data_IF_160829988553
#
_entry.id   IF_160829988553
#
_cell.length_a   1.000
_cell.length_b   1.000
_cell.length_c   1.000
_cell.angle_alpha   90.00
_cell.angle_beta   90.00
_cell.angle_gamma   90.00
#
_symmetry.space_group_name_H-M   'P 1'
#
loop_
_entity.id
_entity.type
_entity.pdbx_description
1 polymer ?
#
# COMPACT_ATOMS: atom_id res chain seq x y z
N UNK A 1 13.25 -5.09 8.99
CA UNK A 1 12.17 -4.32 7.93
C UNK A 1 10.96 -5.06 8.13
N UNK A 2 10.77 -5.76 7.06
CA UNK A 2 9.85 -6.99 6.69
C UNK A 2 9.18 -7.95 8.15
N UNK A 3 10.00 -8.21 8.97
CA UNK A 3 9.27 -8.72 10.27
C UNK A 3 8.51 -7.84 11.12
N UNK A 4 9.20 -6.51 10.95
CA UNK A 4 8.39 -5.33 12.29
C UNK A 4 6.93 -5.07 11.18
N UNK A 5 6.97 -4.82 10.09
CA UNK A 5 5.35 -4.71 9.35
C UNK A 5 4.90 -5.79 9.11
N UNK A 6 4.89 -7.67 9.84
CA UNK A 6 4.51 -8.57 9.80
C UNK A 6 3.75 -8.42 11.39
N UNK A 7 4.98 -8.31 12.18
CA UNK A 7 4.46 -8.41 13.76
C UNK A 7 3.55 -7.21 13.80
N UNK A 8 3.08 -6.08 13.08
CA UNK A 8 2.41 -4.94 13.26
C UNK A 8 0.94 -5.49 13.18
N UNK A 9 1.38 -6.21 11.43
CA UNK A 9 0.00 -6.79 11.03
C UNK A 9 -0.91 -8.04 12.16
N UNK A 10 0.55 -9.21 12.61
CA UNK A 10 -0.20 -9.92 13.57
C UNK A 10 -1.04 -8.97 15.13
N UNK A 11 -0.65 -8.28 15.04
CA UNK A 11 -1.07 -7.58 16.51
C UNK A 11 -2.37 -6.39 16.02
N UNK A 12 -2.53 -6.27 15.04
CA UNK A 12 -3.84 -5.75 14.13
C UNK A 12 -5.02 -6.23 14.12
N UNK A 13 -4.20 -8.12 13.41
CA UNK A 13 -5.18 -8.76 13.50
C UNK A 13 -6.21 -9.51 14.93
N UNK A 14 -4.87 -9.37 15.77
CA UNK A 14 -5.03 -9.93 17.41
C UNK A 14 -6.41 -9.16 18.23
N UNK A 15 -6.38 -7.66 17.40
CA UNK A 15 -6.91 -6.51 18.38
C UNK A 15 -8.48 -7.22 17.33
N UNK A 16 -8.67 -6.77 16.33
CA UNK A 16 -9.42 -7.34 15.59
C UNK A 16 -10.43 -8.77 16.25
N UNK A 17 -9.70 -9.67 16.50
CA UNK A 17 -10.31 -10.55 17.18
C UNK A 17 -11.05 -10.66 18.02
N UNK A 18 -9.94 -9.89 19.04
CA UNK A 18 -10.73 -9.62 20.35
C UNK A 18 -11.98 -8.94 20.76
N UNK A 19 -12.25 -7.91 19.50
CA UNK A 19 -13.30 -6.82 19.48
C UNK A 19 -14.87 -7.29 18.43
N UNK A 20 -14.05 -8.63 17.63
CA UNK A 20 -15.55 -9.01 16.74
C UNK A 20 -16.25 -9.77 17.10
N UNK A 21 -17.34 -9.77 17.10
CA UNK A 21 -18.34 -10.82 17.48
C UNK A 21 -18.16 -11.94 16.99
N UNK A 22 -17.34 -13.38 17.30
CA UNK A 22 -17.13 -14.26 17.14
C UNK A 22 -17.97 -15.39 17.66
N UNK A 23 -19.21 -15.34 18.07
CA UNK A 23 -20.33 -15.73 18.89
C UNK A 23 -20.59 -17.17 17.81
N UNK A 24 -19.74 -18.30 18.79
CA UNK A 24 -20.10 -19.71 18.41
C UNK A 24 -19.00 -20.22 17.10
N UNK A 25 -17.74 -19.88 17.59
CA UNK A 25 -16.43 -19.82 16.45
C UNK A 25 -15.18 -20.00 17.28
N UNK A 26 -14.28 -20.13 17.06
CA UNK A 26 -12.65 -19.89 17.79
C UNK A 26 -11.79 -19.13 16.74
N UNK A 27 -11.61 -18.01 16.36
CA UNK A 27 -10.58 -17.58 15.85
C UNK A 27 -9.13 -17.64 15.91
N UNK A 28 -8.23 -18.29 15.48
CA UNK A 28 -7.37 -18.22 15.58
C UNK A 28 -6.32 -17.18 14.33
N UNK A 29 -5.33 -16.15 14.46
CA UNK A 29 -4.62 -15.87 13.41
C UNK A 29 -3.50 -16.81 13.18
N UNK A 30 -3.30 -16.91 11.87
CA UNK A 30 -2.03 -17.49 11.61
C UNK A 30 -0.85 -16.72 10.21
N UNK A 31 -0.71 -16.36 11.05
CA UNK A 31 0.89 -15.45 10.11
C UNK A 31 2.11 -16.22 9.14
N UNK A 32 2.00 -16.42 8.12
CA UNK A 32 3.30 -16.62 7.46
C UNK A 32 4.00 -15.37 6.65
N UNK A 33 5.18 -15.76 6.44
CA UNK A 33 5.77 -15.18 6.32
C UNK A 33 6.55 -14.98 4.66
N UNK A 34 5.23 -14.06 4.22
CA UNK A 34 5.57 -14.16 1.97
C UNK A 34 6.83 -14.09 1.59
N UNK A 35 8.13 -13.38 3.14
CA UNK A 35 9.30 -13.07 2.21
C UNK A 35 9.28 -11.64 1.52
N UNK A 36 10.32 -11.47 0.67
CA UNK A 36 10.51 -9.95 -0.20
C UNK A 36 10.48 -10.26 -1.57
N UNK A 37 10.10 -11.69 -2.03
CA UNK A 37 9.52 -11.59 -3.60
C UNK A 37 8.27 -12.73 -3.63
N UNK A 38 7.92 -12.48 -5.17
CA UNK A 38 6.74 -12.89 -5.74
C UNK A 38 6.53 -14.45 -5.19
N UNK A 39 7.43 -15.16 -5.72
CA UNK A 39 7.77 -16.93 -5.32
C UNK A 39 7.62 -17.28 -4.07
N UNK A 40 8.26 -16.64 -2.79
CA UNK A 40 8.03 -16.52 -1.53
C UNK A 40 6.63 -16.39 -1.10
N UNK A 41 6.06 -15.79 -1.52
CA UNK A 41 4.71 -14.86 -1.12
C UNK A 41 3.87 -16.16 -1.47
N UNK A 42 3.80 -16.54 -2.87
CA UNK A 42 3.24 -17.85 -3.71
C UNK A 42 3.25 -19.00 -2.77
N UNK A 43 4.29 -19.15 -2.35
CA UNK A 43 4.87 -20.63 -0.98
C UNK A 43 4.00 -20.25 -0.06
N UNK A 44 4.25 -19.18 0.23
CA UNK A 44 3.44 -19.09 1.55
C UNK A 44 1.97 -18.99 1.73
N UNK A 45 1.17 -18.59 0.55
CA UNK A 45 -0.06 -18.37 0.36
C UNK A 45 -0.59 -19.94 0.21
N UNK A 46 0.53 -20.59 -0.83
CA UNK A 46 -0.55 -22.18 -1.25
C UNK A 46 -0.36 -22.93 0.17
N UNK A 47 0.86 -22.73 1.40
CA UNK A 47 0.95 -23.58 1.95
C UNK A 47 -0.21 -23.40 3.44
N UNK A 48 -0.53 -22.02 3.13
CA UNK A 48 -1.52 -21.62 3.94
C UNK A 48 -3.24 -22.62 3.61
N UNK A 49 -3.33 -22.03 2.33
CA UNK A 49 -4.74 -23.31 2.00
C UNK A 49 -4.19 -24.51 1.94
N UNK A 50 -3.24 -24.82 1.85
CA UNK A 50 -3.34 -26.32 2.39
C UNK A 50 -3.80 -27.27 3.24
N UNK A 51 -4.23 -26.12 4.01
CA UNK A 51 -4.87 -25.96 5.66
C UNK A 51 -6.38 -25.91 5.42
N UNK A 52 -7.46 -27.19 5.65
CA UNK A 52 -8.45 -26.66 5.29
C UNK A 52 -9.47 -26.51 6.77
N UNK A 53 -8.54 -26.04 7.46
CA UNK A 53 -9.20 -24.97 9.02
C UNK A 53 -9.00 -23.64 8.52
N UNK A 54 -7.97 -23.45 7.45
CA UNK A 54 -7.87 -21.70 6.88
C UNK A 54 -9.17 -21.21 6.33
N UNK A 55 -10.51 -20.69 7.11
CA UNK A 55 -11.54 -19.78 6.77
C UNK A 55 -11.33 -18.67 5.68
N UNK A 56 -10.13 -17.94 5.92
CA UNK A 56 -9.88 -16.62 5.27
C UNK A 56 -8.62 -16.81 4.82
N UNK A 57 -7.89 -15.57 4.13
CA UNK A 57 -7.04 -14.89 4.09
C UNK A 57 -6.99 -13.24 4.10
N UNK A 58 -6.07 -12.51 4.69
CA UNK A 58 -5.59 -11.71 4.99
C UNK A 58 -4.24 -11.29 4.46
N UNK A 59 -4.63 -10.32 3.27
CA UNK A 59 -3.09 -9.82 2.99
C UNK A 59 -2.96 -10.72 1.74
N UNK A 60 -1.54 -10.62 0.88
CA UNK A 60 -0.54 -9.58 1.28
C UNK A 60 -0.95 -8.23 0.52
N UNK A 61 -0.43 -7.39 1.69
CA UNK A 61 -0.60 -5.82 1.97
C UNK A 61 0.18 -5.19 0.42
N UNK A 62 1.60 -5.95 0.17
CA UNK A 62 2.47 -5.41 -1.28
C UNK A 62 1.53 -5.43 -2.44
N UNK A 63 1.10 -4.36 -3.26
CA UNK A 63 0.38 -5.01 -4.04
C UNK A 63 0.93 -5.77 -4.79
N UNK A 64 2.15 -5.52 -5.58
CA UNK A 64 3.10 -6.43 -6.23
C UNK A 64 2.90 -8.23 -5.36
N UNK A 65 3.06 -8.07 -4.23
CA UNK A 65 2.54 -9.41 -4.20
C UNK A 65 1.51 -10.16 -3.92
N UNK A 66 0.49 -9.21 -3.72
CA UNK A 66 -1.04 -9.37 -4.30
C UNK A 66 -1.14 -10.30 -5.30
N UNK A 67 -0.90 -9.30 -6.55
CA UNK A 67 -0.90 -9.78 -7.87
C UNK A 67 -0.21 -11.47 -8.29
N UNK A 68 1.05 -11.24 -7.30
CA UNK A 68 1.78 -12.64 -7.44
C UNK A 68 0.97 -13.56 -6.66
N UNK A 69 0.06 -13.79 -6.47
CA UNK A 69 -0.84 -15.06 -5.69
C UNK A 69 -2.32 -14.89 -6.11
N UNK A 70 -2.85 -13.93 -7.11
CA UNK A 70 -4.53 -13.67 -7.64
C UNK A 70 -4.84 -14.68 -7.80
N UNK A 71 -3.99 -15.37 -9.08
CA UNK A 71 -4.58 -16.39 -9.38
C UNK A 71 -4.95 -17.86 -8.33
N UNK A 72 -3.62 -17.88 -7.53
CA UNK A 72 -3.47 -19.38 -6.93
C UNK A 72 -4.89 -18.65 -5.61
N UNK A 73 -5.33 -17.67 -5.36
CA UNK A 73 -6.44 -17.14 -4.45
C UNK A 73 -7.49 -17.29 -5.28
N UNK A 74 -7.53 -16.95 -6.45
CA UNK A 74 -8.87 -17.14 -8.12
C UNK A 74 -9.13 -18.64 -7.33
N UNK A 75 -8.35 -19.36 -7.96
CA UNK A 75 -8.56 -20.80 -8.04
C UNK A 75 -8.93 -21.62 -6.73
N UNK A 76 -8.42 -21.20 -5.26
CA UNK A 76 -9.03 -22.04 -4.27
C UNK A 76 -10.52 -21.43 -3.61
N UNK A 77 -10.86 -19.89 -4.34
CA UNK A 77 -12.15 -19.44 -3.67
C UNK A 77 -12.67 -18.87 -2.25
N UNK A 78 -11.41 -19.29 -1.51
CA UNK A 78 -11.99 -18.77 -0.03
C UNK A 78 -11.65 -17.54 0.15
N UNK A 79 -12.70 -16.84 0.94
CA UNK A 79 -12.77 -15.39 1.11
C UNK A 79 -11.32 -14.67 1.27
N UNK A 80 -10.45 -13.81 0.34
CA UNK A 80 -9.76 -13.26 0.36
C UNK A 80 -9.72 -12.03 0.42
N UNK A 81 -9.02 -11.15 1.39
CA UNK A 81 -9.32 -9.94 1.95
C UNK A 81 -8.04 -8.95 1.49
N UNK A 82 -7.71 -8.15 0.51
CA UNK A 82 -6.19 -7.52 0.03
C UNK A 82 -6.47 -6.39 0.25
N UNK A 83 -5.73 -5.32 0.71
CA UNK A 83 -6.18 -4.20 0.85
C UNK A 83 -6.04 -2.51 -0.49
N UNK A 84 -5.49 -3.50 -1.02
CA UNK A 84 -5.32 -2.52 -2.30
C UNK A 84 -5.25 -2.87 -3.87
N UNK A 85 -6.20 -3.89 -4.18
CA UNK A 85 -6.08 -4.11 -5.38
C UNK A 85 -7.45 -3.76 -5.84
N UNK A 86 -8.30 -3.19 -5.17
CA UNK A 86 -9.33 -2.77 -5.87
C UNK A 86 -9.50 -1.29 -6.44
N UNK A 87 -8.51 -0.85 -5.95
CA UNK A 87 -8.73 0.83 -5.65
C UNK A 87 -7.41 1.59 -6.84
N UNK A 88 -6.44 0.88 -7.53
CA UNK A 88 -5.67 1.50 -8.34
C UNK A 88 -5.76 2.86 -9.32
N UNK A 89 -7.05 3.10 -10.18
CA UNK A 89 -7.44 3.62 -10.89
C UNK A 89 -7.36 5.24 -10.25
N UNK A 90 -8.63 4.70 -9.00
CA UNK A 90 -8.55 5.92 -8.30
C UNK A 90 -7.77 6.44 -7.44
N UNK A 91 -7.15 5.93 -7.22
CA UNK A 91 -5.99 6.34 -6.23
C UNK A 91 -4.97 7.07 -7.30
N UNK A 92 -4.96 6.66 -8.08
CA UNK A 92 -3.59 7.37 -9.20
C UNK A 92 -4.48 9.03 -9.70
N UNK A 93 -5.92 8.98 -9.90
CA UNK A 93 -7.01 9.61 -10.19
C UNK A 93 -6.58 10.52 -8.69
N UNK A 94 -7.14 10.51 -7.33
CA UNK A 94 -6.90 11.12 -6.07
C UNK A 94 -5.67 11.79 -6.19
N UNK A 95 -4.37 11.11 -6.31
CA UNK A 95 -2.99 11.46 -6.31
C UNK A 95 -3.12 12.79 -7.37
N UNK A 96 -3.57 12.59 -8.68
CA UNK A 96 -3.76 13.41 -9.48
C UNK A 96 -4.14 14.97 -9.31
N UNK A 97 -5.22 14.75 -8.63
CA UNK A 97 -6.19 15.50 -8.17
C UNK A 97 -5.73 16.96 -7.20
N UNK A 98 -4.35 16.84 -6.63
CA UNK A 98 -3.59 16.67 -5.45
C UNK A 98 -2.15 17.45 -6.21
N UNK A 99 -1.94 17.74 -7.14
CA UNK A 99 -0.97 17.91 -8.26
C UNK A 99 -1.23 18.90 -8.64
N UNK A 100 0.21 19.88 -9.23
CA UNK A 100 0.03 21.01 -9.96
C UNK A 100 -0.54 20.73 -10.95
N UNK A 101 -1.69 21.24 -11.57
CA UNK A 101 -1.76 21.01 -12.65
C UNK A 101 -0.63 21.12 -14.14
N UNK A 102 0.16 22.34 -14.25
CA UNK A 102 0.98 22.37 -14.76
C UNK A 102 2.01 21.20 -14.66
N UNK A 103 2.14 20.10 -13.81
CA UNK A 103 3.29 19.09 -13.60
C UNK A 103 2.36 18.08 -14.64
N UNK A 104 4.01 17.14 -15.51
CA UNK A 104 3.74 16.24 -16.06
C UNK A 104 3.54 14.92 -15.24
N UNK A 105 2.95 14.21 -15.51
CA UNK A 105 2.90 12.64 -14.95
C UNK A 105 2.98 12.05 -15.53
N UNK A 106 4.62 11.01 -14.66
CA UNK A 106 5.09 9.89 -14.81
C UNK A 106 4.88 8.92 -14.09
N UNK A 107 3.77 7.89 -14.60
CA UNK A 107 3.89 6.41 -13.90
C UNK A 107 4.95 5.36 -14.29
N UNK A 108 5.22 5.23 -12.98
CA UNK A 108 6.47 4.47 -13.11
C UNK A 108 6.04 2.91 -12.08
N UNK A 109 6.73 1.92 -11.74
CA UNK A 109 6.00 0.94 -11.11
C UNK A 109 6.90 -0.82 -11.56
N UNK A 110 5.85 -1.38 -11.21
CA UNK A 110 6.07 -2.95 -11.24
C UNK A 110 5.38 -3.25 -12.52
N UNK A 111 5.90 -3.91 -13.60
CA UNK A 111 5.08 -4.21 -14.95
C UNK A 111 4.16 -5.16 -14.60
N UNK A 112 3.83 -5.66 -13.92
CA UNK A 112 2.40 -6.18 -13.62
C UNK A 112 1.57 -5.20 -13.13
N UNK A 113 1.34 -4.02 -12.08
CA UNK A 113 0.50 -3.79 -11.50
C UNK A 113 0.24 -2.23 -12.88
N UNK A 114 1.69 -1.79 -13.77
CA UNK A 114 1.72 -1.12 -14.32
C UNK A 114 0.86 -1.99 -16.00
N UNK A 115 0.69 -2.85 -16.31
CA UNK A 115 -0.39 -3.70 -16.97
C UNK A 115 -2.07 -3.44 -16.82
N UNK A 116 -2.34 -3.67 -15.77
CA UNK A 116 -3.30 -3.31 -15.14
C UNK A 116 -3.92 -1.64 -15.53
N UNK A 117 -3.07 -0.71 -15.57
CA UNK A 117 -3.41 0.86 -15.89
C UNK A 117 -3.40 1.26 -17.73
N UNK A 118 -4.77 1.16 -18.04
CA UNK A 118 -4.64 1.83 -19.47
C UNK A 118 -4.62 3.63 -19.27
N UNK A 119 -3.34 3.74 -19.76
CA UNK A 119 -2.94 4.94 -19.88
C UNK A 119 -3.51 5.38 -20.57
N UNK A 120 -4.02 5.64 -21.73
CA UNK A 120 -4.64 6.39 -22.56
C UNK A 120 -6.46 6.85 -21.94
N UNK A 121 -7.24 5.79 -21.75
CA UNK A 121 -8.44 6.15 -20.93
C UNK A 121 -7.85 7.13 -19.42
N UNK A 122 -6.99 6.57 -19.00
CA UNK A 122 -6.14 7.82 -17.99
C UNK A 122 -6.22 9.05 -18.18
N UNK A 123 -5.29 9.12 -19.18
CA UNK A 123 -5.18 10.42 -19.58
C UNK A 123 -6.13 11.48 -20.33
N UNK A 124 -6.80 10.58 -20.85
CA UNK A 124 -8.37 11.52 -20.98
C UNK A 124 -9.05 11.68 -20.07
N UNK A 125 -9.37 10.77 -18.77
CA UNK A 125 -9.88 11.44 -17.30
C UNK A 125 -9.32 12.36 -17.18
N UNK A 126 -7.63 12.42 -16.85
CA UNK A 126 -7.34 13.30 -16.08
C UNK A 126 -7.00 14.31 -16.57
N UNK A 127 -7.33 15.01 -17.96
CA UNK A 127 -7.10 16.13 -18.83
C UNK A 127 -5.90 16.48 -18.95
N UNK A 128 -4.88 15.37 -18.85
CA UNK A 128 -3.58 16.08 -19.01
C UNK A 128 -2.56 14.76 -19.51
N UNK A 129 -1.35 15.15 -19.51
CA UNK A 129 -0.40 14.33 -20.14
C UNK A 129 0.15 13.32 -19.04
N UNK A 130 0.35 11.70 -19.64
CA UNK A 130 0.21 11.09 -18.85
C UNK A 130 1.33 10.17 -19.58
N UNK A 131 3.26 9.80 -19.27
CA UNK A 131 3.75 8.75 -19.79
C UNK A 131 4.18 7.72 -18.85
N UNK A 132 3.89 6.64 -19.14
CA UNK A 132 4.39 5.50 -18.46
C UNK A 132 5.83 5.19 -18.89
N UNK A 133 6.56 5.07 -17.41
CA UNK A 133 8.12 4.72 -18.18
C UNK A 133 8.63 4.03 -16.75
N UNK A 134 9.19 3.00 -17.10
CA UNK A 134 9.95 2.05 -15.77
C UNK A 134 11.31 2.49 -15.19
N UNK A 135 11.90 3.28 -16.14
CA UNK A 135 13.44 4.09 -16.20
C UNK A 135 13.65 5.07 -15.95
N UNK A 136 14.54 5.33 -14.46
CA UNK A 136 15.03 6.24 -13.53
C UNK A 136 15.23 7.47 -14.42
N UNK A 137 15.66 6.99 -15.32
CA UNK A 137 16.18 8.59 -16.39
C UNK A 137 15.25 8.92 -17.26
N UNK A 138 14.34 8.29 -17.54
CA UNK A 138 12.62 9.07 -17.79
C UNK A 138 12.02 10.00 -17.30
N UNK A 139 12.38 10.62 -16.23
CA UNK A 139 11.98 11.44 -15.15
C UNK A 139 12.95 12.83 -15.24
N UNK A 140 12.27 14.09 -15.42
CA UNK A 140 12.81 15.08 -15.12
C UNK A 140 12.06 16.15 -13.77
N UNK A 141 12.78 17.20 -13.67
CA UNK A 141 12.45 18.09 -12.47
C UNK A 141 10.56 18.43 -12.70
N UNK A 142 10.34 18.52 -14.06
CA UNK A 142 8.82 18.78 -14.42
C UNK A 142 8.14 17.50 -14.27
N UNK A 143 8.74 16.52 -14.10
CA UNK A 143 7.71 14.94 -13.56
C UNK A 143 6.94 15.92 -12.43
N UNK A 144 6.22 15.03 -11.86
CA UNK A 144 5.37 14.05 -10.79
C UNK A 144 5.47 12.89 -10.85
N UNK A 145 6.27 11.91 -10.12
CA UNK A 145 6.39 10.72 -10.52
C UNK A 145 5.39 10.07 -9.33
N UNK A 146 4.17 8.83 -9.59
CA UNK A 146 3.32 7.90 -9.49
C UNK A 146 4.17 6.52 -9.16
N UNK A 147 5.16 6.51 -8.23
CA UNK A 147 4.95 4.94 -7.99
C UNK A 147 4.11 3.45 -7.96
N UNK A 148 3.97 2.49 -9.15
CA UNK A 148 3.02 1.30 -8.47
C UNK A 148 3.84 0.41 -8.64
N UNK A 149 4.14 0.11 -6.84
CA UNK A 149 4.45 -1.15 -6.76
C UNK A 149 5.03 -1.26 -5.29
N UNK A 150 5.82 -2.31 -5.10
CA UNK A 150 5.93 -2.37 -3.72
C UNK A 150 7.29 -1.17 -2.95
N UNK A 151 7.28 -0.97 -1.58
CA UNK A 151 8.10 0.14 -0.95
C UNK A 151 9.53 -0.29 -0.75
N UNK A 152 9.86 -1.50 -1.62
CA UNK A 152 11.29 -1.85 -1.71
C UNK A 152 11.52 -1.45 -2.54
N UNK A 153 11.51 -1.44 -3.88
CA UNK A 153 11.92 -1.47 -5.55
C UNK A 153 11.50 0.05 -5.24
N UNK A 154 10.38 0.80 -5.10
CA UNK A 154 9.92 2.27 -5.09
C UNK A 154 11.28 3.18 -4.43
N UNK A 155 11.44 2.21 -3.16
CA UNK A 155 13.19 3.08 -3.00
C UNK A 155 14.13 2.80 -3.38
N UNK A 156 14.46 1.60 -4.23
CA UNK A 156 15.66 1.59 -5.20
C UNK A 156 15.12 2.57 -6.09
N UNK A 157 14.01 2.44 -7.10
CA UNK A 157 14.08 3.39 -8.07
C UNK A 157 13.72 4.96 -7.53
N UNK A 158 13.61 5.26 -6.67
CA UNK A 158 13.68 6.88 -6.67
C UNK A 158 15.19 7.52 -6.06
N UNK A 159 15.77 6.94 -5.59
CA UNK A 159 17.46 6.92 -5.41
C UNK A 159 18.13 7.29 -6.66
N UNK A 160 17.36 6.12 -7.66
CA UNK A 160 18.33 5.93 -9.23
C UNK A 160 17.82 7.50 -10.11
N UNK A 161 16.39 7.85 -9.72
CA UNK A 161 15.69 8.65 -10.18
C UNK A 161 16.42 9.61 -9.86
N UNK A 162 16.64 10.42 -8.83
CA UNK A 162 17.34 11.35 -7.95
C UNK A 162 18.34 12.14 -8.82
N UNK A 163 19.57 11.04 -9.12
CA UNK A 163 20.12 11.21 -10.48
C UNK A 163 19.77 12.42 -11.19
N UNK A 164 18.52 11.95 -12.00
CA UNK A 164 18.25 13.04 -13.13
C UNK A 164 17.69 13.98 -12.94
N UNK A 165 16.54 13.71 -11.89
CA UNK A 165 15.20 14.59 -10.92
C UNK A 165 15.60 14.79 -9.73
N UNK A 166 16.35 15.55 -9.23
CA UNK A 166 16.69 15.42 -7.70
C UNK A 166 15.58 16.38 -7.16
N UNK A 167 14.09 17.13 -7.47
CA UNK A 167 13.61 18.00 -7.13
C UNK A 167 11.73 17.27 -7.48
N UNK A 168 11.87 16.44 -8.26
CA UNK A 168 10.70 15.71 -8.91
C UNK A 168 9.70 15.44 -7.83
N UNK A 169 8.49 15.76 -7.42
CA UNK A 169 7.79 15.14 -6.73
C UNK A 169 7.40 13.42 -6.76
N UNK A 170 7.90 12.93 -5.55
CA UNK A 170 7.39 11.14 -5.63
C UNK A 170 6.38 11.02 -4.87
N UNK A 171 5.49 10.25 -5.47
CA UNK A 171 4.06 9.41 -5.21
C UNK A 171 4.27 7.96 -4.82
N UNK A 172 3.98 7.56 -3.36
CA UNK A 172 3.93 5.93 -3.58
C UNK A 172 2.47 6.01 -3.41
N UNK A 173 2.01 4.97 -4.37
CA UNK A 173 0.41 4.78 -4.37
C UNK A 173 0.18 3.77 -3.31
N UNK A 174 0.93 3.38 -2.42
CA UNK A 174 0.84 2.42 -1.36
C UNK A 174 1.93 2.18 -0.51
N UNK A 175 1.39 1.30 0.45
CA UNK A 175 2.65 1.34 1.29
C UNK A 175 3.64 2.07 2.05
N UNK A 176 3.52 3.26 2.23
CA UNK A 176 4.05 4.13 2.13
C UNK A 176 4.72 4.08 3.95
N UNK A 177 3.92 3.98 4.73
CA UNK A 177 3.81 3.46 6.29
C UNK A 177 4.82 2.83 6.19
N UNK A 178 5.18 1.81 5.64
CA UNK A 178 6.24 0.40 5.97
C UNK A 178 7.15 1.14 6.07
N UNK A 179 8.33 0.77 7.29
CA UNK A 179 9.38 1.22 7.50
C UNK A 179 10.45 0.57 6.33
N UNK A 180 9.94 0.12 5.39
CA UNK A 180 10.72 -0.31 4.38
C UNK A 180 10.96 0.98 3.21
N UNK A 181 10.60 1.75 3.03
CA UNK A 181 10.83 2.68 2.23
C UNK A 181 11.85 4.16 3.20
N UNK A 182 11.75 4.16 4.08
CA UNK A 182 12.16 5.29 4.31
C UNK A 182 13.06 5.17 4.97
N UNK A 183 13.78 3.72 5.40
CA UNK A 183 15.11 3.57 6.14
C UNK A 183 15.81 2.93 4.52
N UNK A 184 15.57 2.85 3.82
CA UNK A 184 15.87 2.52 2.45
C UNK A 184 16.26 3.74 1.21
N UNK A 185 16.02 4.67 1.47
CA UNK A 185 15.92 6.07 0.69
C UNK A 185 16.99 7.26 1.97
N UNK A 186 16.56 6.55 3.32
CA UNK A 186 17.19 7.14 4.32
C UNK A 186 18.47 6.58 4.61
N UNK A 187 19.38 5.44 4.22
CA UNK A 187 19.63 5.32 3.96
C UNK A 187 21.09 5.03 2.98
N UNK A 188 20.84 6.00 2.02
CA UNK A 188 21.15 6.18 0.56
C UNK A 188 22.00 7.73 1.12
N UNK A 189 23.53 7.95 0.91
CA UNK A 189 24.02 9.18 0.67
C UNK A 189 23.55 9.93 0.48
N UNK A 190 23.33 11.03 -0.27
CA UNK A 190 23.66 11.95 -0.83
C UNK A 190 25.19 12.13 -1.54
N UNK A 191 25.32 13.50 -2.77
CA UNK A 191 26.26 12.91 -3.52
C UNK A 191 27.44 13.93 -2.78
N UNK A 192 26.86 14.40 -1.67
CA UNK A 192 28.25 15.05 -0.29
C UNK A 192 28.58 13.98 0.65
N UNK A 193 28.11 12.90 0.82
CA UNK A 193 27.60 12.29 1.82
C UNK A 193 26.87 11.78 2.34
N UNK A 194 26.49 13.12 2.25
CA UNK A 194 24.92 13.78 3.84
C UNK A 194 23.89 12.54 2.91
N UNK A 195 23.07 12.28 4.46
CA UNK A 195 21.90 11.61 3.97
C UNK A 195 20.34 12.95 4.10
N UNK A 196 20.56 13.24 2.95
CA UNK A 196 19.24 13.88 2.71
C UNK A 196 18.19 13.43 2.15
N UNK A 197 17.03 13.58 2.48
CA UNK A 197 16.13 13.44 1.34
C UNK A 197 15.73 14.52 0.45
N UNK A 198 16.09 14.15 -0.50
CA UNK A 198 16.02 15.31 -1.76
C UNK A 198 14.26 14.82 -2.27
N UNK A 199 14.15 16.30 -2.58
CA UNK A 199 12.40 16.49 -3.39
C UNK A 199 11.61 16.16 -2.40
N UNK A 200 10.06 16.29 -2.71
CA UNK A 200 9.25 16.38 -1.89
C UNK A 200 8.39 14.25 -2.12
N UNK A 201 8.38 13.82 -0.98
CA UNK A 201 7.78 12.20 -1.32
C UNK A 201 6.73 12.16 -0.68
N UNK A 202 5.69 11.83 -1.37
CA UNK A 202 4.72 11.29 -0.73
C UNK A 202 3.77 9.92 -0.74
N UNK A 203 3.25 9.49 0.18
CA UNK A 203 2.57 8.38 0.07
C UNK A 203 1.08 8.12 0.34
N UNK A 204 -0.16 7.00 -0.19
CA UNK A 204 -1.17 7.20 -0.38
C UNK A 204 -1.88 5.80 0.23
N UNK A 205 -2.79 6.20 1.12
CA UNK A 205 -3.86 4.80 1.87
C UNK A 205 -5.12 5.58 1.99
N UNK A 206 -6.03 4.39 1.65
CA UNK A 206 -7.54 4.65 1.83
C UNK A 206 -7.86 4.01 2.75
N UNK A 207 -8.39 4.98 4.00
CA UNK A 207 -8.58 4.75 5.19
C UNK A 207 -10.15 5.36 5.16
N UNK A 208 -11.08 4.33 6.43
CA UNK A 208 -12.47 4.86 6.87
C UNK A 208 -12.43 5.94 7.58
N UNK A 209 -13.52 6.48 7.48
CA UNK A 209 -13.71 7.77 8.60
C UNK A 209 -13.57 7.25 10.36
N UNK A 210 -13.57 6.31 10.89
CA UNK A 210 -13.41 5.40 11.88
C UNK A 210 -11.77 5.42 12.25
N UNK A 211 -10.86 5.68 11.37
CA UNK A 211 -9.09 5.28 11.72
C UNK A 211 -8.76 6.54 12.85
N UNK A 212 -9.05 7.63 12.74
CA UNK A 212 -8.92 8.33 13.75
C UNK A 212 -9.29 8.36 15.06
N UNK A 213 -10.62 8.01 15.28
CA UNK A 213 -10.90 7.61 16.36
C UNK A 213 -9.91 5.96 16.95
N UNK A 214 -10.05 5.05 16.34
CA UNK A 214 -9.18 4.15 15.86
C UNK A 214 -7.94 4.13 16.87
N UNK A 215 -7.15 5.25 15.99
CA UNK A 215 -5.82 5.38 16.16
C UNK A 215 -5.33 5.51 17.80
N UNK A 216 -5.97 6.49 18.12
CA UNK A 216 -6.61 6.98 19.68
C UNK A 216 -6.11 5.46 20.63
N UNK A 217 -6.96 4.65 20.33
CA UNK A 217 -7.03 3.31 21.81
C UNK A 217 -6.33 2.39 21.41
N UNK A 218 -5.54 2.05 19.91
CA UNK A 218 -4.88 1.03 19.80
C UNK A 218 -3.36 1.42 19.23
N UNK A 219 -2.55 0.38 19.46
CA UNK A 219 -0.98 0.31 19.26
C UNK A 219 -0.86 -1.28 18.50
N UNK A 220 0.10 -0.98 17.25
CA UNK A 220 0.12 0.01 16.56
C UNK A 220 -0.63 0.66 16.20
N UNK A 221 -0.89 1.96 16.07
CA UNK A 221 -1.78 2.65 15.46
C UNK A 221 -1.53 3.48 13.84
N UNK A 222 -0.83 2.32 12.82
CA UNK A 222 -0.13 2.98 11.93
C UNK A 222 -1.54 2.60 10.97
N UNK A 223 -1.82 3.43 9.39
CA UNK A 223 -2.72 2.98 8.74
C UNK A 223 -2.52 1.62 8.17
N UNK A 224 -1.69 0.95 7.95
CA UNK A 224 -1.64 -0.48 7.68
C UNK A 224 -1.64 -1.10 8.53
N UNK A 225 -1.93 -1.12 9.89
CA UNK A 225 -2.64 -1.46 10.88
C UNK A 225 -4.02 -1.93 11.10
N UNK A 226 -4.63 -0.38 10.89
CA UNK A 226 -5.67 -0.16 10.54
C UNK A 226 -6.36 -1.25 9.35
N UNK A 227 -5.50 -0.91 7.93
CA UNK A 227 -6.76 -1.79 7.10
C UNK A 227 -6.13 -3.23 7.49
N UNK A 228 -5.37 -3.77 7.74
CA UNK A 228 -5.19 -5.00 8.55
C UNK A 228 -6.83 -5.74 9.59
N UNK A 229 -6.58 -4.74 10.10
CA UNK A 229 -7.72 -4.98 11.47
C UNK A 229 -8.97 -4.92 10.91
N UNK A 230 -9.63 -4.05 10.22
CA UNK A 230 -10.47 -4.11 9.34
C UNK A 230 -10.77 -5.23 8.45
N UNK A 231 -10.00 -5.39 7.41
CA UNK A 231 -9.70 -6.66 7.05
C UNK A 231 -10.13 -8.07 7.80
N UNK A 232 -9.50 -8.14 8.98
CA UNK A 232 -9.76 -8.72 9.51
C UNK A 232 -11.36 -9.17 10.13
N UNK A 233 -11.53 -7.91 10.52
CA UNK A 233 -13.42 -8.15 10.83
C UNK A 233 -14.12 -8.02 10.21
N UNK A 234 -13.68 -8.07 8.63
CA UNK A 234 -14.70 -8.35 7.17
C UNK A 234 -14.27 -9.91 7.22
N UNK A 235 -13.57 -10.60 7.46
CA UNK A 235 -13.34 -11.79 7.33
C UNK A 235 -14.19 -12.55 8.31
N UNK A 236 -13.76 -11.97 9.54
CA UNK A 236 -14.74 -12.74 10.69
C UNK A 236 -16.03 -12.76 10.52
N UNK A 237 -16.61 -11.45 10.50
CA UNK A 237 -17.79 -11.39 10.00
C UNK A 237 -18.44 -12.11 8.84
N UNK A 238 -18.01 -12.15 7.77
CA UNK A 238 -18.62 -13.36 6.49
C UNK A 238 -18.25 -14.72 7.59
N UNK A 239 -17.34 -15.25 8.24
CA UNK A 239 -17.25 -16.44 8.85
C UNK A 239 -18.47 -16.34 9.38
N UNK A 240 -18.82 -15.79 10.55
CA UNK A 240 -19.87 -15.35 11.54
C UNK A 240 -21.15 -15.47 10.88
N UNK A 241 -21.89 -14.53 9.75
CA UNK A 241 -22.88 -13.85 9.73
C UNK A 241 -22.87 -12.84 10.03
N UNK A 242 -22.30 -12.36 11.15
CA UNK A 242 -22.58 -11.46 11.58
C UNK A 242 -22.27 -9.66 10.81
N UNK A 243 -23.15 -8.62 10.98
CA UNK A 243 -23.15 -7.79 9.97
C UNK A 243 -21.88 -6.74 10.87
N UNK A 244 -21.21 -6.01 9.43
CA UNK A 244 -20.21 -5.38 9.91
C UNK A 244 -20.47 -3.81 9.47
N UNK A 245 -20.01 -2.90 10.08
CA UNK A 245 -20.40 -1.37 10.04
C UNK A 245 -19.22 -1.17 8.87
N UNK A 246 -19.88 -1.11 7.45
CA UNK A 246 -19.03 -0.19 6.30
C UNK A 246 -19.00 1.05 6.68
N UNK A 247 -18.00 1.48 6.60
CA UNK A 247 -17.78 3.29 6.12
C UNK A 247 -17.33 3.79 5.07
N UNK A 248 -17.06 5.08 4.78
CA UNK A 248 -16.88 5.59 3.73
C UNK A 248 -15.33 5.24 3.61
N UNK A 249 -14.76 5.32 2.73
CA UNK A 249 -13.52 5.85 2.53
C UNK A 249 -13.12 6.93 2.03
N UNK A 250 -11.71 6.99 2.07
CA UNK A 250 -10.93 8.42 2.20
C UNK A 250 -9.68 8.00 1.16
N UNK A 251 -8.64 8.78 0.29
CA UNK A 251 -7.96 8.72 0.26
C UNK A 251 -7.31 9.74 0.82
N UNK A 252 -6.02 9.33 1.74
CA UNK A 252 -5.41 9.95 2.96
C UNK A 252 -4.19 9.73 1.95
N UNK A 253 -3.23 11.28 2.29
CA UNK A 253 -1.59 11.35 1.87
C UNK A 253 -1.06 11.93 2.89
N UNK A 254 0.27 11.49 2.45
CA UNK A 254 1.07 11.76 3.64
C UNK A 254 2.31 12.13 2.97
N UNK A 255 3.07 12.76 3.70
CA UNK A 255 3.92 13.26 3.48
C UNK A 255 5.64 12.77 4.41
N UNK A 256 6.44 12.21 3.41
CA UNK A 256 8.09 11.61 4.46
C UNK A 256 8.53 12.68 4.49
N UNK A 257 8.65 12.76 5.78
CA UNK A 257 9.38 13.57 6.44
C UNK A 257 11.27 13.11 6.49
N UNK A 258 12.01 14.36 6.28
CA UNK A 258 13.82 14.22 6.40
C UNK A 258 13.87 13.18 7.85
N UNK A 259 13.30 13.15 8.68
CA UNK A 259 13.49 12.33 9.93
C UNK A 259 13.22 10.70 9.68
N UNK A 260 12.29 10.47 8.27
CA UNK A 260 11.67 9.04 8.28
C UNK A 260 10.86 9.06 8.10
N UNK A 261 9.88 9.63 9.85
CA UNK A 261 8.42 9.66 9.65
C UNK A 261 7.76 10.55 8.88
N UNK A 262 6.80 10.62 9.09
CA UNK A 262 5.14 10.51 8.02
C UNK A 262 4.20 11.13 8.96
N UNK A 263 3.83 12.81 8.25
CA UNK A 263 2.73 13.61 8.80
C UNK A 263 1.34 13.33 7.75
N UNK A 264 0.12 13.57 7.80
CA UNK A 264 -0.92 13.47 7.63
C UNK A 264 -0.59 15.23 6.80
N UNK A 265 -0.84 15.02 5.39
CA UNK A 265 -0.68 15.97 4.66
C UNK A 265 -1.80 16.99 4.49
N UNK A 266 -3.00 16.18 4.30
CA UNK A 266 -4.49 16.46 4.33
C UNK A 266 -5.17 15.22 3.80
N UNK A 267 -6.56 15.62 4.42
CA UNK A 267 -7.92 14.49 4.15
C UNK A 267 -8.31 15.26 3.13
N UNK A 268 -9.10 13.99 2.08
CA UNK A 268 -9.92 14.45 1.15
C UNK A 268 -11.10 13.39 0.79
N UNK A 269 -11.76 14.72 -0.24
CA UNK A 269 -13.45 14.11 -0.22
C UNK A 269 -13.92 12.87 -0.67
N UNK A 270 -15.08 12.08 -0.35
CA UNK A 270 -15.72 11.13 -1.02
C UNK A 270 -15.63 11.17 -2.66
N UNK A 271 -15.76 10.05 -3.72
CA UNK A 271 -15.94 9.58 -4.79
C UNK A 271 -17.61 9.38 -4.71
#
# INVERSE_FOLDING_TARGET
LYRQTGYTALDAMRAAIAESDTSGVEVMPLALDGGGSAEQVRRATQKALRDPSVAALVGPFDPSAASAVDDVLAADGRPWYAPHTQILTDTITGIADHIDPSQNLLLAGDDDLLALVNAQTLAARLDRPLRVDIAPAAASNQDTVIWLGGASTAADYLVAMRVHAPDAPFWLAFNGDTPIFAQRVLRTPGPDGEVVLLGPVYWTVWLEDGYASWAETHAPNTPTAYVTYRATQHAIAQITGADIVTQTQHLHIFQLQPDGSSTLSEKHFPM
#
